data_IF_362528791144
#
_entry.id   IF_362528791144
#
_cell.length_a   1.000
_cell.length_b   1.000
_cell.length_c   1.000
_cell.angle_alpha   90.00
_cell.angle_beta   90.00
_cell.angle_gamma   90.00
#
_symmetry.space_group_name_H-M   'P 1'
#
loop_
_entity.id
_entity.type
_entity.pdbx_description
1 polymer ?
#
# COMPACT_ATOMS: atom_id res chain seq x y z
N UNK A 1 47.45 -6.17 -39.46
CA UNK A 1 48.44 -6.18 -38.71
C UNK A 1 47.95 -6.70 -37.48
N UNK A 2 48.61 -7.57 -36.70
CA UNK A 2 48.22 -7.80 -35.26
C UNK A 2 48.59 -7.23 -33.88
N UNK A 3 48.59 -6.11 -33.89
CA UNK A 3 48.82 -5.37 -31.93
C UNK A 3 48.68 -6.10 -31.32
N UNK A 4 50.33 -6.35 -30.95
CA UNK A 4 50.22 -7.06 -29.56
C UNK A 4 50.13 -6.07 -28.20
N UNK A 5 49.40 -5.88 -27.63
CA UNK A 5 49.32 -4.55 -26.53
C UNK A 5 49.97 -5.41 -25.28
N UNK A 6 51.00 -4.53 -24.70
CA UNK A 6 51.50 -4.62 -23.15
C UNK A 6 50.34 -5.02 -22.53
N UNK A 7 50.71 -5.14 -21.50
CA UNK A 7 49.86 -5.64 -19.69
C UNK A 7 49.40 -4.53 -19.06
N UNK A 8 50.20 -3.49 -18.92
CA UNK A 8 49.93 -1.89 -18.61
C UNK A 8 49.00 -1.09 -19.39
N UNK A 9 49.14 -1.25 -20.83
CA UNK A 9 48.94 -0.72 -21.80
C UNK A 9 47.26 -1.18 -22.12
N UNK A 10 46.84 -2.37 -21.94
CA UNK A 10 45.86 -2.46 -21.73
C UNK A 10 44.85 -1.96 -20.68
N UNK A 11 45.47 -2.13 -19.01
CA UNK A 11 45.04 -1.52 -17.99
C UNK A 11 45.16 -0.29 -18.04
N UNK A 12 46.00 0.67 -18.86
CA UNK A 12 45.40 2.36 -18.84
C UNK A 12 44.61 2.70 -19.73
N UNK A 13 44.36 1.54 -21.03
CA UNK A 13 42.90 2.04 -22.23
C UNK A 13 41.72 1.57 -21.27
N UNK A 14 41.56 -0.20 -20.37
CA UNK A 14 40.80 0.02 -19.42
C UNK A 14 39.84 1.01 -18.70
N UNK A 15 40.78 2.03 -18.16
CA UNK A 15 40.82 3.03 -16.94
C UNK A 15 40.17 4.17 -17.81
N UNK A 16 40.65 4.18 -18.96
CA UNK A 16 40.81 5.73 -20.08
C UNK A 16 39.01 5.56 -20.55
N UNK A 17 38.29 4.86 -20.45
CA UNK A 17 36.75 4.94 -20.69
C UNK A 17 36.75 3.93 -21.48
N UNK A 18 35.50 2.86 -22.10
CA UNK A 18 34.67 2.25 -22.60
C UNK A 18 34.14 3.29 -23.92
N UNK A 19 34.75 4.34 -24.70
CA UNK A 19 34.06 5.57 -25.22
C UNK A 19 34.63 5.12 -26.90
N UNK A 20 35.40 3.89 -26.93
CA UNK A 20 36.47 3.58 -28.14
C UNK A 20 36.24 1.96 -28.24
N UNK A 21 35.84 1.00 -28.08
CA UNK A 21 36.12 -0.24 -28.15
C UNK A 21 34.67 -1.42 -28.42
N UNK A 22 34.79 -1.90 -29.65
CA UNK A 22 33.52 -2.61 -29.74
C UNK A 22 33.70 -3.66 -29.08
N UNK A 23 32.43 -4.13 -28.32
CA UNK A 23 32.41 -5.22 -27.57
C UNK A 23 33.06 -6.57 -28.12
N UNK A 24 33.28 -6.87 -29.30
CA UNK A 24 33.48 -8.12 -29.74
C UNK A 24 34.64 -8.51 -29.81
N UNK A 25 35.58 -7.29 -29.17
CA UNK A 25 36.84 -7.44 -29.14
C UNK A 25 37.51 -7.84 -27.71
N UNK A 26 36.24 -8.21 -26.90
CA UNK A 26 36.65 -8.03 -25.42
C UNK A 26 36.17 -9.54 -24.74
N UNK A 27 35.48 -10.03 -25.64
CA UNK A 27 34.75 -11.50 -25.78
C UNK A 27 36.39 -12.10 -25.49
N UNK A 28 37.00 -12.08 -27.02
CA UNK A 28 38.58 -12.72 -26.63
C UNK A 28 39.44 -12.92 -25.08
N UNK A 29 38.83 -11.32 -24.24
CA UNK A 29 39.52 -11.23 -22.80
C UNK A 29 38.85 -11.34 -21.85
N UNK A 30 37.58 -12.15 -22.22
CA UNK A 30 36.66 -12.11 -21.30
C UNK A 30 37.05 -13.11 -19.73
N UNK A 31 37.48 -13.92 -20.03
CA UNK A 31 38.77 -14.52 -18.68
C UNK A 31 39.55 -13.91 -17.97
N UNK A 32 39.51 -12.71 -18.29
CA UNK A 32 41.03 -11.71 -17.62
C UNK A 32 39.96 -11.00 -16.48
N UNK A 33 38.90 -10.27 -17.19
CA UNK A 33 37.52 -9.57 -16.41
C UNK A 33 37.08 -10.39 -15.21
N UNK A 34 37.00 -11.63 -15.38
CA UNK A 34 36.68 -12.53 -13.78
C UNK A 34 37.40 -12.22 -13.27
N UNK A 35 38.91 -13.19 -13.46
CA UNK A 35 40.14 -13.25 -12.24
C UNK A 35 40.57 -12.37 -11.55
N UNK A 36 39.81 -11.01 -11.28
CA UNK A 36 40.23 -9.75 -10.43
C UNK A 36 38.78 -10.23 -9.74
N UNK A 37 37.66 -10.62 -9.83
CA UNK A 37 36.64 -10.49 -8.78
C UNK A 37 36.80 -12.44 -8.48
N UNK A 38 37.71 -13.05 -8.78
CA UNK A 38 37.96 -14.78 -8.09
C UNK A 38 38.91 -14.34 -7.16
N UNK A 39 39.42 -13.50 -6.38
CA UNK A 39 40.00 -13.20 -5.11
C UNK A 39 39.38 -12.35 -3.81
N UNK A 40 37.94 -11.87 -4.41
CA UNK A 40 37.46 -11.38 -3.09
C UNK A 40 36.93 -12.52 -2.48
N UNK A 41 36.69 -13.36 -1.65
CA UNK A 41 36.31 -14.13 -0.89
C UNK A 41 35.11 -14.24 -0.33
N UNK A 42 34.53 -12.79 -0.99
CA UNK A 42 32.94 -12.53 -0.55
C UNK A 42 32.15 -12.77 -2.09
N UNK A 43 32.63 -13.03 -3.47
CA UNK A 43 31.72 -12.75 -4.05
C UNK A 43 30.26 -13.14 -4.29
N UNK A 44 30.28 -14.31 -3.28
CA UNK A 44 28.97 -14.90 -3.57
C UNK A 44 28.04 -14.53 -2.61
N UNK A 45 28.92 -14.16 -1.61
CA UNK A 45 27.92 -12.71 -0.50
C UNK A 45 27.42 -11.76 -1.00
N UNK A 46 28.41 -11.33 -1.75
CA UNK A 46 27.53 -9.97 -2.47
C UNK A 46 26.79 -10.72 -3.52
N UNK A 47 26.61 -11.12 -4.03
CA UNK A 47 25.73 -11.59 -4.88
C UNK A 47 24.46 -12.11 -4.41
N UNK A 48 24.42 -12.76 -2.96
CA UNK A 48 23.38 -13.13 -2.06
C UNK A 48 23.22 -12.09 -1.45
N UNK A 49 23.86 -10.84 -1.07
CA UNK A 49 23.58 -9.94 -0.27
C UNK A 49 22.27 -8.93 -1.63
N UNK A 50 22.81 -9.13 -3.00
CA UNK A 50 22.05 -8.35 -4.12
C UNK A 50 20.83 -8.89 -4.15
N UNK A 51 20.34 -10.46 -4.20
CA UNK A 51 19.47 -10.93 -4.80
C UNK A 51 18.29 -11.36 -3.23
N UNK A 52 18.80 -11.44 -2.17
CA UNK A 52 18.20 -11.05 -0.72
C UNK A 52 17.92 -9.76 -0.68
N UNK A 53 18.37 -8.52 -0.95
CA UNK A 53 17.81 -7.66 -0.85
C UNK A 53 16.68 -7.25 -2.24
N UNK A 54 17.24 -7.55 -2.89
CA UNK A 54 16.14 -7.27 -4.80
C UNK A 54 14.51 -7.93 -4.21
N UNK A 55 14.93 -9.28 -3.52
CA UNK A 55 13.79 -9.99 -2.92
C UNK A 55 13.09 -9.33 -1.86
N UNK A 56 13.14 -8.86 -0.89
CA UNK A 56 12.98 -8.16 0.17
C UNK A 56 11.95 -7.21 -0.36
N UNK A 57 12.07 -6.38 -1.78
CA UNK A 57 11.39 -5.37 -2.16
C UNK A 57 9.94 -6.17 -2.46
N UNK A 58 10.39 -7.08 -3.38
CA UNK A 58 9.48 -8.31 -3.83
C UNK A 58 8.54 -8.33 -2.96
N UNK A 59 9.02 -9.16 -1.86
CA UNK A 59 8.16 -9.56 -0.94
C UNK A 59 7.13 -8.69 0.05
N UNK A 60 7.51 -7.36 -0.17
CA UNK A 60 6.92 -6.52 0.76
C UNK A 60 5.25 -5.86 -0.44
N UNK A 61 5.84 -5.62 -1.60
CA UNK A 61 4.96 -5.41 -2.41
C UNK A 61 3.96 -6.90 -2.62
N UNK A 62 4.40 -8.01 -2.52
CA UNK A 62 3.48 -8.85 -3.02
C UNK A 62 2.39 -8.97 -1.71
N UNK A 63 3.10 -9.25 -0.06
CA UNK A 63 2.36 -9.24 0.94
C UNK A 63 1.26 -8.12 0.53
N UNK A 64 1.63 -7.35 0.58
CA UNK A 64 0.60 -5.76 0.67
C UNK A 64 -0.48 -6.16 -0.98
N UNK A 65 -0.28 -6.50 -1.69
CA UNK A 65 -1.04 -7.07 -2.68
C UNK A 65 -1.73 -8.10 -2.52
N UNK A 66 -1.51 -9.18 -1.91
CA UNK A 66 -2.69 -10.38 -1.45
C UNK A 66 -3.44 -9.66 -0.63
N UNK A 67 -2.62 -8.87 0.57
CA UNK A 67 -4.05 -8.01 1.52
C UNK A 67 -4.55 -7.58 0.82
N UNK A 68 -4.38 -6.41 -0.27
CA UNK A 68 -5.39 -6.10 -1.11
C UNK A 68 -6.60 -6.87 -1.49
N UNK A 69 -6.29 -7.81 -2.23
CA UNK A 69 -7.22 -8.71 -3.11
C UNK A 69 -7.84 -9.15 -1.87
N UNK A 70 -7.32 -10.08 -1.17
CA UNK A 70 -7.78 -10.99 -0.68
C UNK A 70 -8.52 -10.36 0.68
N UNK A 71 -8.06 -9.01 1.22
CA UNK A 71 -9.06 -8.44 2.31
C UNK A 71 -9.58 -6.96 2.29
N UNK A 72 -8.58 -6.51 1.60
CA UNK A 72 -9.24 -5.01 1.98
C UNK A 72 -9.89 -4.68 1.01
N UNK A 73 -10.09 -4.70 -0.45
CA UNK A 73 -10.97 -4.22 -1.31
C UNK A 73 -12.31 -5.24 -1.25
N UNK A 74 -12.45 -6.51 -0.87
CA UNK A 74 -13.40 -7.66 -0.25
C UNK A 74 -14.08 -7.01 0.79
N UNK A 75 -13.68 -6.17 1.84
CA UNK A 75 -14.09 -6.01 3.06
C UNK A 75 -14.92 -4.46 2.76
N UNK A 76 -14.04 -3.68 1.81
CA UNK A 76 -14.29 -2.10 1.66
C UNK A 76 -16.17 -2.72 0.47
N UNK A 77 -15.96 -3.50 -0.38
CA UNK A 77 -17.11 -3.60 -1.19
C UNK A 77 -18.73 -4.61 -0.12
N UNK A 78 -17.75 -5.42 0.43
CA UNK A 78 -19.20 -5.64 1.90
C UNK A 78 -19.21 -4.64 2.26
N UNK A 79 -18.96 -3.67 3.05
CA UNK A 79 -19.29 -2.88 3.77
C UNK A 79 -19.70 -1.70 3.17
N UNK A 80 -19.55 -1.13 1.53
CA UNK A 80 -20.51 -0.42 1.02
C UNK A 80 -21.94 -1.06 0.85
N UNK A 81 -22.07 -2.65 0.73
CA UNK A 81 -23.59 -2.96 0.10
C UNK A 81 -24.32 -3.01 1.46
N UNK A 82 -23.43 -2.89 2.84
CA UNK A 82 -24.29 -2.95 4.07
C UNK A 82 -24.57 -1.52 4.15
N UNK A 83 -23.82 -0.94 4.15
CA UNK A 83 -23.67 0.84 4.36
C UNK A 83 -25.29 1.51 3.54
N UNK A 84 -25.31 1.12 2.05
CA UNK A 84 -26.30 1.17 1.49
C UNK A 84 -28.11 0.39 1.63
N UNK A 85 -27.87 -0.91 2.25
CA UNK A 85 -28.98 -1.95 2.61
C UNK A 85 -29.17 -0.90 4.12
N UNK A 86 -28.55 -0.10 4.88
CA UNK A 86 -29.15 0.09 6.12
C UNK A 86 -29.37 1.66 6.17
N UNK A 87 -28.93 2.10 4.60
CA UNK A 87 -29.59 3.32 4.53
C UNK A 87 -30.92 3.15 3.81
N UNK A 88 -31.39 2.46 3.09
CA UNK A 88 -32.32 2.23 2.24
C UNK A 88 -33.08 1.36 3.43
N UNK A 89 -32.55 0.73 4.00
CA UNK A 89 -33.72 0.23 5.73
C UNK A 89 -34.35 2.00 6.28
N UNK A 90 -33.34 2.33 6.79
CA UNK A 90 -33.96 3.75 7.14
C UNK A 90 -34.60 4.39 6.55
N UNK A 91 -34.50 5.07 5.02
CA UNK A 91 -35.34 5.77 4.10
C UNK A 91 -36.84 5.23 3.80
N UNK A 92 -37.18 3.68 3.90
CA UNK A 92 -38.46 3.31 4.89
C UNK A 92 -38.95 3.32 6.02
N UNK A 93 -38.05 3.89 6.68
CA UNK A 93 -38.90 3.55 8.52
C UNK A 93 -39.30 5.29 8.45
N UNK A 94 -38.41 6.28 7.65
CA UNK A 94 -38.20 7.61 7.55
C UNK A 94 -39.32 8.30 7.46
N UNK A 95 -40.29 7.88 8.48
CA UNK A 95 -41.99 8.86 8.80
C UNK A 95 -42.21 9.10 9.98
N UNK A 96 -43.17 10.16 9.93
CA UNK A 96 -43.68 10.65 10.96
C UNK A 96 -43.07 11.35 11.94
N UNK A 97 -42.99 11.63 13.21
CA UNK A 97 -42.43 12.53 14.13
C UNK A 97 -41.26 12.42 14.71
N UNK A 98 -39.86 11.77 13.70
CA UNK A 98 -38.23 11.47 14.09
C UNK A 98 -38.13 11.82 12.70
N UNK A 99 -38.87 12.46 11.63
CA UNK A 99 -38.20 12.53 10.26
C UNK A 99 -36.72 13.35 10.23
N UNK A 100 -36.57 14.40 11.20
CA UNK A 100 -35.24 14.66 11.39
C UNK A 100 -33.97 14.01 11.41
N UNK A 101 -34.09 13.00 12.58
CA UNK A 101 -33.47 12.52 13.69
C UNK A 101 -33.15 11.89 11.95
N UNK A 102 -34.02 10.42 11.46
CA UNK A 102 -33.41 9.87 10.19
C UNK A 102 -33.03 10.92 9.26
N UNK A 103 -33.67 11.31 8.76
CA UNK A 103 -32.63 12.37 7.93
C UNK A 103 -31.50 12.85 7.88
N UNK A 104 -30.93 12.95 8.81
CA UNK A 104 -29.75 13.35 9.21
C UNK A 104 -28.48 11.58 9.17
N UNK A 105 -29.24 10.68 9.66
CA UNK A 105 -28.71 9.17 9.77
C UNK A 105 -28.59 9.03 8.09
N UNK A 106 -29.87 8.75 7.82
CA UNK A 106 -29.46 8.86 5.94
C UNK A 106 -28.24 9.36 5.62
N UNK A 107 -28.29 10.85 5.69
CA UNK A 107 -27.36 11.61 4.65
C UNK A 107 -26.03 11.30 4.96
N UNK A 108 -25.49 11.10 7.00
CA UNK A 108 -24.79 11.00 6.95
C UNK A 108 -24.05 9.36 6.32
N UNK A 109 -24.76 8.62 6.69
CA UNK A 109 -24.58 7.16 6.09
C UNK A 109 -24.55 7.07 4.75
N UNK A 110 -24.92 8.10 3.44
CA UNK A 110 -24.93 8.43 2.23
C UNK A 110 -23.93 8.41 1.79
N UNK A 111 -23.20 10.25 2.80
CA UNK A 111 -21.77 10.72 3.05
C UNK A 111 -21.18 9.32 3.07
N UNK A 112 -20.59 8.76 4.12
CA UNK A 112 -19.65 7.94 4.19
C UNK A 112 -19.89 7.09 3.37
N UNK A 113 -21.02 6.24 2.91
CA UNK A 113 -20.54 5.15 1.73
C UNK A 113 -20.00 5.94 0.80
N UNK A 114 -20.33 7.57 -0.10
CA UNK A 114 -19.56 7.99 -1.31
C UNK A 114 -17.89 8.72 -0.89
N UNK A 115 -17.74 8.58 0.60
CA UNK A 115 -16.03 8.56 1.13
C UNK A 115 -15.67 7.00 0.86
N UNK A 116 -16.18 5.99 1.40
CA UNK A 116 -16.13 4.79 1.38
C UNK A 116 -15.70 4.25 -0.26
N UNK A 117 -16.37 4.72 -1.22
CA UNK A 117 -16.22 4.70 -2.17
C UNK A 117 -15.52 5.00 -3.34
N UNK A 118 -14.88 6.36 -3.15
CA UNK A 118 -13.96 7.24 -3.63
C UNK A 118 -12.47 6.59 -3.12
N UNK A 119 -12.49 6.12 -1.79
CA UNK A 119 -11.38 5.09 -1.25
C UNK A 119 -10.98 4.12 -1.83
N UNK A 120 -11.73 3.64 -1.84
CA UNK A 120 -11.70 1.83 -2.42
C UNK A 120 -11.81 1.95 -4.41
N UNK A 121 -12.26 2.95 -4.95
CA UNK A 121 -11.87 3.33 -6.25
C UNK A 121 -10.41 3.77 -6.88
N UNK A 122 -10.32 4.71 -5.58
CA UNK A 122 -9.21 5.61 -5.92
C UNK A 122 -7.88 5.24 -5.03
N UNK A 123 -7.93 5.04 -4.11
CA UNK A 123 -6.84 4.33 -3.04
C UNK A 123 -6.57 2.78 -3.89
N UNK A 124 -7.78 1.71 -3.08
CA UNK A 124 -7.69 0.31 -2.81
C UNK A 124 -6.97 0.05 -3.92
N UNK A 125 -7.62 0.17 -4.75
CA UNK A 125 -7.54 -0.53 -6.77
C UNK A 125 -6.18 0.17 -7.14
N UNK A 126 -6.25 1.53 -7.30
CA UNK A 126 -4.95 2.29 -7.35
C UNK A 126 -3.85 1.74 -7.39
N UNK A 127 -3.55 1.05 -5.78
CA UNK A 127 -2.36 0.62 -4.91
C UNK A 127 -2.78 -1.22 -5.78
N UNK A 128 -3.62 -1.54 -5.67
CA UNK A 128 -3.68 -3.17 -6.41
C UNK A 128 -3.26 -2.85 -7.83
N UNK A 129 -3.44 -1.76 -8.57
CA UNK A 129 -2.76 -2.09 -10.02
C UNK A 129 -1.67 -1.90 -10.27
N UNK A 130 -0.96 -0.91 -9.15
CA UNK A 130 0.46 -0.68 -8.96
C UNK A 130 1.07 -1.73 -8.98
N UNK A 131 1.03 -2.61 -7.88
CA UNK A 131 1.43 -3.76 -7.64
C UNK A 131 0.94 -5.16 -8.22
N UNK A 132 0.44 -4.96 -8.94
CA UNK A 132 -0.16 -5.92 -10.17
C UNK A 132 0.85 -6.00 -11.64
N UNK A 133 1.47 -5.06 -12.19
CA UNK A 133 2.05 -4.02 -13.05
C UNK A 133 3.13 -4.97 -13.26
N UNK A 134 3.28 -6.50 -14.08
CA UNK A 134 4.58 -7.68 -14.23
C UNK A 134 5.97 -7.23 -14.62
N UNK A 135 5.72 -5.96 -15.42
CA UNK A 135 6.90 -4.89 -16.45
C UNK A 135 7.72 -4.26 -15.44
N UNK A 136 7.12 -4.09 -14.13
CA UNK A 136 7.68 -3.03 -12.82
C UNK A 136 8.54 -4.05 -12.22
N UNK A 137 7.69 -4.90 -12.01
CA UNK A 137 9.16 -6.28 -10.82
C UNK A 137 10.46 -6.85 -11.89
N UNK A 138 10.05 -6.50 -13.11
CA UNK A 138 11.29 -7.34 -14.17
C UNK A 138 12.47 -6.24 -13.94
N UNK A 139 11.58 -4.88 -14.37
CA UNK A 139 13.13 -3.74 -14.29
C UNK A 139 13.51 -3.37 -12.75
N UNK A 140 14.43 -3.37 -12.59
CA UNK A 140 15.03 -3.24 -11.23
C UNK A 140 14.74 -2.40 -10.06
N UNK A 141 13.92 -1.21 -11.02
CA UNK A 141 13.87 0.15 -10.77
C UNK A 141 12.52 0.72 -10.71
N UNK A 142 11.62 -0.27 -10.96
CA UNK A 142 10.15 -0.12 -10.08
C UNK A 142 9.60 -0.08 -9.02
N UNK A 143 10.68 0.56 -8.17
CA UNK A 143 10.54 0.38 -7.15
C UNK A 143 9.41 1.61 -6.43
N UNK A 144 8.03 1.22 -5.77
CA UNK A 144 7.55 2.14 -5.51
C UNK A 144 7.78 3.76 -4.84
N UNK A 145 8.14 4.60 -5.16
CA UNK A 145 8.55 6.13 -4.17
C UNK A 145 7.95 5.78 -2.97
N UNK A 146 9.03 5.90 -2.03
CA UNK A 146 8.97 6.63 -0.57
C UNK A 146 7.53 7.77 -0.63
N UNK A 147 7.70 8.12 -1.49
CA UNK A 147 6.53 9.40 -1.87
C UNK A 147 5.37 9.18 -1.94
N UNK A 148 5.56 8.01 -2.75
CA UNK A 148 4.35 6.96 -3.10
C UNK A 148 3.53 6.77 -1.92
N UNK A 149 4.33 5.48 -0.71
CA UNK A 149 4.31 5.13 0.32
C UNK A 149 3.42 6.32 1.42
N UNK A 150 4.19 7.11 1.44
CA UNK A 150 3.85 7.96 2.35
C UNK A 150 2.57 8.78 1.99
N UNK A 151 2.07 9.24 0.87
CA UNK A 151 1.06 9.62 0.70
C UNK A 151 -0.07 8.96 0.75
N UNK A 152 0.13 7.54 0.04
CA UNK A 152 -1.29 6.26 0.86
C UNK A 152 -0.86 6.00 1.98
N UNK A 153 -0.12 6.52 3.21
CA UNK A 153 -0.50 6.53 4.69
C UNK A 153 -1.01 7.08 5.15
N UNK A 154 -0.69 8.58 4.88
CA UNK A 154 -1.87 9.37 4.69
C UNK A 154 -3.36 9.71 4.10
N UNK A 155 -3.74 9.22 3.06
CA UNK A 155 -4.67 9.06 3.15
C UNK A 155 -5.47 7.85 3.72
N UNK A 156 -4.75 6.72 4.32
CA UNK A 156 -5.51 5.55 4.92
C UNK A 156 -5.61 6.00 6.56
N UNK A 157 -4.86 6.97 6.61
CA UNK A 157 -4.59 7.69 8.12
C UNK A 157 -6.13 8.33 8.13
N UNK A 158 -5.99 9.46 7.22
CA UNK A 158 -7.33 10.77 7.18
C UNK A 158 -8.99 9.35 6.78
N UNK A 159 -8.88 8.64 6.27
CA UNK A 159 -10.00 7.63 5.86
C UNK A 159 -10.28 6.73 7.29
N UNK A 160 -9.14 6.19 8.02
CA UNK A 160 -9.39 5.72 9.36
C UNK A 160 -10.07 6.82 10.32
N UNK A 161 -9.68 8.02 10.52
CA UNK A 161 -10.24 8.53 11.23
C UNK A 161 -11.50 8.72 11.06
N UNK A 162 -12.15 9.55 9.89
CA UNK A 162 -13.30 9.70 9.37
C UNK A 162 -14.29 8.40 9.14
N UNK A 163 -13.12 7.00 9.55
CA UNK A 163 -14.32 5.69 9.98
C UNK A 163 -14.74 6.45 11.49
N UNK A 164 -13.65 7.01 12.02
CA UNK A 164 -14.00 6.79 13.57
C UNK A 164 -15.06 7.94 13.86
N UNK A 165 -15.04 9.02 13.02
CA UNK A 165 -15.92 10.01 13.02
C UNK A 165 -17.75 9.42 13.09
N UNK A 166 -17.82 8.54 12.13
CA UNK A 166 -18.68 7.91 11.80
C UNK A 166 -19.47 7.19 12.56
N UNK A 167 -18.43 5.82 13.43
CA UNK A 167 -18.23 5.10 14.14
C UNK A 167 -19.26 6.11 15.84
N UNK A 168 -18.18 6.99 15.93
CA UNK A 168 -19.11 7.64 17.20
C UNK A 168 -19.99 8.45 16.85
N UNK A 169 -20.68 8.89 15.72
CA UNK A 169 -21.98 9.64 15.28
C UNK A 169 -23.03 8.02 15.68
N UNK A 170 -22.82 7.19 15.35
CA UNK A 170 -23.60 5.92 14.85
C UNK A 170 -23.74 5.43 16.57
N UNK A 171 -22.65 5.30 17.28
CA UNK A 171 -22.76 5.36 18.76
C UNK A 171 -23.30 6.15 19.93
N UNK A 172 -23.41 6.85 19.63
CA UNK A 172 -24.01 8.90 19.90
C UNK A 172 -25.84 8.06 19.56
N UNK A 173 -26.44 7.72 18.48
CA UNK A 173 -27.53 7.43 17.95
C UNK A 173 -27.96 6.17 19.06
N UNK A 174 -27.42 5.40 19.37
CA UNK A 174 -27.79 3.82 19.56
C UNK A 174 -27.72 4.52 21.54
N UNK A 175 -26.85 4.83 22.09
CA UNK A 175 -26.59 5.04 23.29
C UNK A 175 -26.73 6.91 23.53
N UNK A 176 -28.03 7.49 23.51
CA UNK A 176 -27.91 9.28 23.59
C UNK A 176 -27.23 9.56 24.83
N UNK A 177 -26.22 10.24 25.10
CA UNK A 177 -26.19 10.65 26.59
C UNK A 177 -26.97 11.11 27.32
N UNK A 178 -27.26 10.78 28.69
CA UNK A 178 -28.11 11.04 29.69
C UNK A 178 -28.80 12.54 29.48
N UNK A 179 -28.27 13.39 29.36
CA UNK A 179 -28.74 15.22 28.90
C UNK A 179 -29.51 14.91 27.57
N UNK A 180 -29.60 14.08 25.83
CA UNK A 180 -29.97 14.21 25.19
C UNK A 180 -31.18 13.27 25.19
N UNK A 181 -32.11 13.08 26.23
CA UNK A 181 -33.82 12.59 26.19
C UNK A 181 -34.50 12.91 25.16
N UNK A 182 -34.51 12.84 23.85
CA UNK A 182 -35.02 13.15 22.38
C UNK A 182 -35.91 12.27 21.84
N UNK A 183 -35.26 10.81 21.70
CA UNK A 183 -35.75 9.43 21.19
C UNK A 183 -34.51 8.02 21.08
N UNK A 184 -35.15 7.12 21.86
CA UNK A 184 -34.45 6.06 21.92
C UNK A 184 -34.61 5.43 20.20
N UNK A 185 -34.09 4.36 19.99
CA UNK A 185 -34.18 3.47 18.99
C UNK A 185 -34.50 2.72 19.51
N UNK A 186 -35.76 1.58 18.32
CA UNK A 186 -36.16 1.17 18.39
C UNK A 186 -34.86 -0.12 18.76
N UNK A 187 -35.18 -1.31 19.55
CA UNK A 187 -34.51 -2.69 19.81
C UNK A 187 -33.49 -2.97 18.00
N UNK A 188 -34.38 -3.34 17.35
CA UNK A 188 -34.42 -3.62 16.09
C UNK A 188 -33.52 -3.27 15.08
N UNK A 189 -33.55 -1.90 15.48
CA UNK A 189 -32.73 -0.98 14.46
C UNK A 189 -31.76 0.13 15.05
N UNK A 190 -31.51 -0.26 16.73
CA UNK A 190 -29.97 -0.17 17.25
C UNK A 190 -29.46 -1.39 17.16
N UNK A 191 -29.99 -2.79 17.12
CA UNK A 191 -29.14 -3.73 16.73
C UNK A 191 -28.38 -3.90 15.53
N UNK A 192 -29.40 -2.99 14.35
CA UNK A 192 -28.47 -2.50 12.72
C UNK A 192 -27.52 -2.26 12.94
N UNK A 193 -27.92 -0.84 13.65
CA UNK A 193 -26.93 0.43 13.66
C UNK A 193 -25.37 -0.16 14.44
N UNK A 194 -25.58 -0.99 15.46
CA UNK A 194 -24.67 -1.85 16.28
C UNK A 194 -23.72 -2.64 15.36
N UNK A 195 -24.62 -3.89 14.63
CA UNK A 195 -23.89 -4.48 13.36
C UNK A 195 -22.78 -3.25 12.23
N UNK A 196 -23.33 -2.65 12.28
CA UNK A 196 -22.57 -1.38 10.48
C UNK A 196 -21.87 -1.04 12.00
N UNK A 197 -21.27 -0.36 13.21
CA UNK A 197 -20.50 -0.30 13.96
C UNK A 197 -18.99 -0.87 13.87
N UNK A 198 -19.83 -2.43 14.81
CA UNK A 198 -18.87 -3.53 14.38
C UNK A 198 -17.93 -3.53 13.15
N UNK A 199 -18.34 -3.81 11.95
CA UNK A 199 -17.66 -3.64 10.97
C UNK A 199 -17.34 -2.73 10.54
N UNK A 200 -17.36 -1.32 10.55
CA UNK A 200 -16.51 -0.08 10.47
C UNK A 200 -15.32 -0.64 11.44
N UNK A 201 -15.32 -0.83 12.66
CA UNK A 201 -14.24 -1.03 13.07
C UNK A 201 -13.32 -2.17 12.76
N UNK A 202 -14.18 -3.29 12.59
CA UNK A 202 -13.02 -4.19 11.47
C UNK A 202 -12.48 -3.78 10.45
N UNK A 203 -13.24 -2.74 9.58
CA UNK A 203 -12.47 -2.46 8.78
C UNK A 203 -11.87 -1.62 8.78
N UNK A 204 -11.80 -0.66 9.47
CA UNK A 204 -10.60 0.20 10.13
C UNK A 204 -9.14 -1.13 10.64
N UNK A 205 -9.22 -1.67 11.87
CA UNK A 205 -8.61 -2.59 11.73
C UNK A 205 -7.52 -3.19 10.72
N UNK A 206 -8.67 -3.29 9.67
CA UNK A 206 -7.66 -3.70 8.58
C UNK A 206 -7.13 -2.80 7.86
N UNK A 207 -7.43 -1.59 8.13
CA UNK A 207 -6.92 -0.37 6.91
C UNK A 207 -5.40 -0.17 7.81
N UNK A 208 -5.75 -0.37 9.58
CA UNK A 208 -4.48 0.06 10.13
C UNK A 208 -3.28 -1.12 10.08
N UNK A 209 -3.39 -1.98 9.86
CA UNK A 209 -3.01 -3.27 9.30
C UNK A 209 -2.08 -3.34 8.27
N UNK A 210 -2.80 -2.36 6.83
CA UNK A 210 -1.96 -1.94 5.73
C UNK A 210 -1.36 -0.68 5.84
N UNK A 211 -1.61 0.15 6.86
CA UNK A 211 -1.03 1.26 7.06
C UNK A 211 0.60 0.84 7.33
N UNK A 212 0.47 0.11 8.91
CA UNK A 212 1.59 -0.20 9.72
C UNK A 212 2.69 -1.42 8.09
N UNK A 213 2.00 -2.09 7.71
CA UNK A 213 2.87 -3.01 6.69
C UNK A 213 3.57 -1.68 5.26
N UNK A 214 2.87 -0.66 5.35
CA UNK A 214 3.46 0.22 4.44
C UNK A 214 4.39 0.89 5.64
N UNK A 215 4.12 1.19 6.52
CA UNK A 215 5.45 2.11 6.88
C UNK A 215 6.69 1.28 7.87
N UNK A 216 6.52 -0.31 7.56
CA UNK A 216 7.38 -0.68 7.37
C UNK A 216 8.17 -1.01 6.56
N UNK A 217 7.59 -0.91 5.17
CA UNK A 217 8.06 -1.41 4.00
C UNK A 217 8.40 0.14 3.65
N UNK A 218 8.50 1.05 4.18
CA UNK A 218 8.96 2.53 3.71
C UNK A 218 10.45 2.97 4.64
N UNK A 219 10.22 2.00 5.87
CA UNK A 219 11.68 2.18 6.83
C UNK A 219 12.81 1.52 6.10
N UNK A 220 12.49 0.28 5.72
CA UNK A 220 13.32 -0.55 4.93
C UNK A 220 14.02 0.52 4.01
N UNK A 221 12.80 0.64 2.85
CA UNK A 221 13.32 1.47 1.65
C UNK A 221 14.24 2.53 1.92
N UNK A 222 14.46 3.65 3.44
CA UNK A 222 14.71 4.78 3.88
C UNK A 222 16.40 3.95 4.22
N UNK A 223 16.08 3.22 4.52
CA UNK A 223 17.62 2.31 5.34
C UNK A 223 18.51 1.38 3.93
N UNK A 224 18.13 0.75 3.16
CA UNK A 224 18.46 0.86 1.91
C UNK A 224 19.28 1.83 1.13
N UNK A 225 18.43 2.79 0.90
CA UNK A 225 18.95 4.13 0.12
C UNK A 225 20.00 4.74 1.12
N UNK A 226 20.00 4.85 2.06
CA UNK A 226 21.44 5.17 3.38
C UNK A 226 22.54 4.15 3.11
N UNK A 227 22.46 2.69 2.92
CA UNK A 227 23.34 1.87 2.54
C UNK A 227 24.20 2.21 1.09
N UNK A 228 23.20 2.53 0.46
CA UNK A 228 23.74 2.94 -1.15
C UNK A 228 23.94 4.22 -1.04
N UNK A 229 23.74 5.30 -0.35
CA UNK A 229 24.96 6.76 -0.24
C UNK A 229 26.54 6.36 0.62
N UNK A 230 26.33 5.30 1.45
CA UNK A 230 27.66 4.98 2.38
C UNK A 230 28.46 4.28 1.97
N UNK A 231 28.42 3.46 0.60
CA UNK A 231 29.06 2.89 -0.19
C UNK A 231 29.53 3.58 -1.34
#
# INVERSE_FOLDING_TARGET
MNHTFSYPELQQKFCEGFEFFPFRNLEQYGKFIYKRYANVQDLQGVLDCYDFENNLYGLSARVLLLMMQQKNIPAAAALLTQLKEVSAFFTRQCHGMHLLFYAEMIDALETYNGILFIYQRDVQQNIEKQLCDPGRFEQETAVVSIGTIKHIQVVITEFADSTDIMNDFLNERIAPDIGNAGFELPKTEAAIITDLSRKLLEFKDLMRKTGYIMKQWETRLAQLQLQEVMN
#
